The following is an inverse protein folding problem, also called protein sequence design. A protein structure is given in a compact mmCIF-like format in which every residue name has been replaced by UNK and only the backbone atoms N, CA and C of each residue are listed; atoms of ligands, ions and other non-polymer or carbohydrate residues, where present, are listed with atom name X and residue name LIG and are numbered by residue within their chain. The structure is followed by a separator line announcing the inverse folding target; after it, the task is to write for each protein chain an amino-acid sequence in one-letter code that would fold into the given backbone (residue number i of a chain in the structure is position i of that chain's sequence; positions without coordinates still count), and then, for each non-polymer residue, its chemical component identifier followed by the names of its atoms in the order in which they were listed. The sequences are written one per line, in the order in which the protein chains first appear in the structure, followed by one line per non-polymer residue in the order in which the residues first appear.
data_IF_271256576326
#
_entry.id   IF_271256576326
#
_cell.length_a   1.000
_cell.length_b   1.000
_cell.length_c   1.000
_cell.angle_alpha   90.00
_cell.angle_beta   90.00
_cell.angle_gamma   90.00
#
_symmetry.space_group_name_H-M   'P 1'
#
loop_
_entity.id
_entity.type
_entity.pdbx_description
1 polymer ?
#
# COMPACT_ATOMS: atom_id res chain seq x y z
N UNK A 1 5.77 15.71 -6.16
CA UNK A 1 6.93 16.46 -5.88
C UNK A 1 8.18 16.32 -4.67
N UNK A 2 7.21 14.98 -3.75
CA UNK A 2 8.35 14.66 -2.95
C UNK A 2 9.47 13.55 -3.15
N UNK A 3 9.50 13.29 -4.33
CA UNK A 3 11.16 12.60 -4.81
C UNK A 3 12.13 13.44 -5.71
N UNK A 4 11.47 14.27 -5.82
CA UNK A 4 12.34 14.94 -6.07
C UNK A 4 13.48 15.90 -5.53
N UNK A 5 13.54 16.04 -4.33
CA UNK A 5 14.32 16.61 -3.60
C UNK A 5 15.62 15.96 -3.64
N UNK A 6 16.56 16.85 -3.18
CA UNK A 6 18.19 15.87 -3.68
C UNK A 6 18.19 15.68 -2.22
N UNK A 7 17.75 15.85 -1.10
CA UNK A 7 18.38 15.13 0.32
C UNK A 7 17.48 13.80 0.23
N UNK A 8 16.54 13.15 0.06
CA UNK A 8 15.70 12.17 -0.18
C UNK A 8 16.49 11.33 -1.48
N UNK A 9 16.67 11.98 -2.76
CA UNK A 9 17.65 11.23 -3.60
C UNK A 9 18.64 10.59 -2.98
N UNK A 10 19.58 11.43 -2.50
CA UNK A 10 20.84 11.35 -2.06
C UNK A 10 20.92 9.74 -0.74
N UNK A 11 19.72 9.93 0.17
CA UNK A 11 19.67 9.18 0.95
C UNK A 11 19.47 7.75 0.32
N UNK A 12 18.12 7.50 -1.02
CA UNK A 12 18.02 6.36 -1.72
C UNK A 12 18.73 6.11 -2.42
N UNK A 13 19.55 6.89 -2.86
CA UNK A 13 20.87 6.35 -3.89
C UNK A 13 21.76 5.69 -2.99
N UNK A 14 22.42 5.61 -1.66
CA UNK A 14 23.09 5.04 -0.96
C UNK A 14 22.57 4.16 -0.21
N UNK A 15 21.50 4.35 0.43
CA UNK A 15 21.10 3.31 1.67
C UNK A 15 19.86 2.00 1.32
N UNK A 16 20.15 1.14 1.20
CA UNK A 16 19.16 -0.26 0.73
C UNK A 16 17.73 0.45 1.67
N UNK A 17 16.48 0.52 1.15
CA UNK A 17 15.45 0.90 1.77
C UNK A 17 14.23 0.36 1.79
N UNK A 18 14.36 -0.44 2.67
CA UNK A 18 12.63 -1.56 3.09
C UNK A 18 11.64 -0.42 3.16
N UNK A 19 10.32 -0.36 2.94
CA UNK A 19 9.29 0.45 3.22
C UNK A 19 8.08 0.22 3.34
N UNK A 20 7.14 0.87 4.41
CA UNK A 20 5.58 0.27 4.21
C UNK A 20 4.88 1.52 4.04
N UNK A 21 3.78 1.71 3.43
CA UNK A 21 2.71 3.40 4.06
C UNK A 21 2.28 2.95 5.16
N UNK A 22 1.72 3.95 5.45
CA UNK A 22 1.50 4.88 6.46
C UNK A 22 -0.89 5.45 5.72
N UNK A 23 -1.42 5.84 6.59
CA UNK A 23 -2.61 6.33 6.15
C UNK A 23 -2.52 7.43 5.36
N UNK A 24 -1.99 8.44 5.65
CA UNK A 24 -1.28 9.81 4.56
C UNK A 24 -1.30 9.19 3.10
N UNK A 25 -0.43 7.91 2.67
CA UNK A 25 0.02 7.41 1.35
C UNK A 25 -1.74 7.61 1.31
N UNK A 26 -2.66 7.02 1.31
CA UNK A 26 -3.89 6.76 1.19
C UNK A 26 -4.84 7.66 1.01
N UNK A 27 -5.20 8.07 2.74
CA UNK A 27 -6.22 9.19 3.16
C UNK A 27 -5.73 9.21 5.10
N UNK A 28 -5.55 10.50 5.16
CA UNK A 28 -5.83 10.91 6.68
C UNK A 28 -6.87 10.05 7.25
N UNK A 29 -6.12 9.32 8.21
CA UNK A 29 -6.96 8.75 9.44
C UNK A 29 -7.64 6.95 8.81
N UNK A 30 -6.46 6.50 7.80
CA UNK A 30 -6.95 5.26 7.13
C UNK A 30 -6.87 4.23 7.89
N UNK A 31 -8.25 3.38 8.09
CA UNK A 31 -7.69 2.32 9.13
C UNK A 31 -7.77 2.05 10.73
N UNK A 32 -8.29 3.95 10.84
CA UNK A 32 -8.78 4.24 12.14
C UNK A 32 -10.27 4.80 12.13
N UNK A 33 -10.52 4.81 10.94
CA UNK A 33 -11.98 5.44 10.22
C UNK A 33 -12.86 4.31 9.65
N UNK A 34 -14.28 4.01 10.79
CA UNK A 34 -14.60 2.89 10.22
C UNK A 34 -15.36 3.31 8.74
N UNK A 35 -16.39 2.88 7.91
CA UNK A 35 -16.71 3.01 6.71
C UNK A 35 -17.56 4.48 6.79
N UNK A 36 -18.65 4.92 8.13
CA UNK A 36 -19.47 5.70 7.50
C UNK A 36 -18.35 6.73 8.03
N UNK A 37 -17.06 6.75 9.27
CA UNK A 37 -16.62 7.83 9.00
C UNK A 37 -16.02 8.55 8.02
N UNK A 38 -15.55 7.10 7.28
CA UNK A 38 -14.60 7.68 5.88
C UNK A 38 -15.65 8.40 5.02
N UNK A 39 -16.98 7.69 4.74
CA UNK A 39 -17.83 8.30 4.03
C UNK A 39 -18.24 10.33 4.37
N UNK A 40 -18.47 10.53 6.16
CA UNK A 40 -18.48 11.79 6.79
C UNK A 40 -17.61 12.54 6.10
N UNK A 41 -16.09 12.18 6.19
CA UNK A 41 -14.77 12.62 6.09
C UNK A 41 -14.84 13.40 4.67
N UNK A 42 -14.49 12.71 3.85
CA UNK A 42 -14.70 12.94 2.35
C UNK A 42 -16.20 13.93 1.79
N UNK A 43 -17.41 13.85 2.50
CA UNK A 43 -18.11 14.51 2.44
C UNK A 43 -17.89 16.03 3.30
N UNK A 44 -16.86 16.32 3.79
CA UNK A 44 -16.03 17.39 4.08
C UNK A 44 -17.64 18.05 5.06
N UNK A 45 -18.03 17.06 5.78
CA UNK A 45 -19.44 17.58 6.61
C UNK A 45 -20.63 18.88 6.22
N UNK A 46 -20.73 17.89 4.93
CA UNK A 46 -21.90 18.22 4.16
C UNK A 46 -21.49 19.41 2.97
N UNK A 47 -20.56 19.16 2.76
CA UNK A 47 -20.01 20.10 1.59
C UNK A 47 -20.41 19.46 0.47
N UNK A 48 -20.10 18.31 0.21
CA UNK A 48 -20.17 17.23 -0.88
C UNK A 48 -21.45 17.19 -1.07
N UNK A 49 -22.71 17.57 -2.13
CA UNK A 49 -23.84 16.41 -2.56
C UNK A 49 -23.38 15.23 -3.31
N UNK A 50 -22.70 14.13 -2.89
CA UNK A 50 -22.70 13.17 -3.14
C UNK A 50 -23.71 12.16 -2.81
N UNK A 51 -24.42 11.39 -3.29
CA UNK A 51 -24.75 9.81 -2.09
C UNK A 51 -23.90 8.83 -1.47
N UNK A 52 -24.12 8.03 -0.54
CA UNK A 52 -23.23 7.70 -0.01
C UNK A 52 -22.56 6.86 -0.67
N UNK A 53 -23.21 5.60 -2.03
CA UNK A 53 -22.63 5.00 -3.16
C UNK A 53 -21.34 5.56 -3.64
N UNK A 54 -21.91 6.88 -4.44
CA UNK A 54 -20.64 7.26 -5.13
C UNK A 54 -19.43 7.73 -4.20
N UNK A 55 -19.52 7.83 -2.69
CA UNK A 55 -18.51 8.46 -1.97
C UNK A 55 -17.90 7.19 -1.49
N UNK A 56 -18.38 6.13 -1.50
CA UNK A 56 -17.63 4.52 -1.55
C UNK A 56 -17.31 4.07 -2.38
N UNK A 57 -17.83 3.96 -3.89
CA UNK A 57 -17.17 3.84 -4.93
C UNK A 57 -15.94 4.92 -4.97
N UNK A 58 -15.84 6.49 -4.12
CA UNK A 58 -14.43 6.83 -4.31
C UNK A 58 -13.22 6.34 -3.19
N UNK A 59 -13.63 6.18 -2.08
CA UNK A 59 -13.12 5.01 -1.39
C UNK A 59 -12.47 4.01 -2.43
N UNK A 60 -13.17 3.29 -2.81
CA UNK A 60 -12.20 2.44 -3.51
C UNK A 60 -11.50 3.01 -4.61
N UNK A 61 -11.87 3.99 -5.21
CA UNK A 61 -10.68 4.21 -6.38
C UNK A 61 -9.54 4.95 -5.65
N UNK A 62 -9.77 5.77 -4.22
CA UNK A 62 -8.51 6.42 -3.99
C UNK A 62 -7.83 5.32 -3.03
N UNK A 63 -8.06 3.86 -2.57
CA UNK A 63 -7.24 3.01 -2.08
C UNK A 63 -6.33 2.36 -3.45
N UNK A 64 -7.48 1.93 -4.40
CA UNK A 64 -6.18 1.36 -5.91
C UNK A 64 -5.45 2.42 -6.08
N UNK A 65 -5.84 3.54 -6.45
CA UNK A 65 -4.84 5.00 -6.88
C UNK A 65 -3.80 4.95 -6.00
N UNK A 66 -4.15 4.89 -5.01
CA UNK A 66 -2.79 5.02 -3.73
C UNK A 66 -2.01 3.82 -3.72
N UNK A 67 -2.77 2.58 -4.00
CA UNK A 67 -1.71 1.45 -4.36
C UNK A 67 -0.87 1.51 -4.70
N UNK A 68 -1.53 1.36 -6.47
CA UNK A 68 -0.72 1.57 -7.71
C UNK A 68 0.47 2.51 -7.49
N UNK A 69 0.46 3.84 -6.94
CA UNK A 69 1.11 4.70 -7.18
C UNK A 69 1.90 4.46 -5.56
N UNK A 70 2.16 3.87 -4.88
CA UNK A 70 2.73 3.46 -3.99
C UNK A 70 3.91 2.45 -4.41
N UNK A 71 2.93 1.27 -5.36
CA UNK A 71 3.56 0.50 -6.16
C UNK A 71 5.32 0.75 -7.30
N UNK A 72 4.59 2.05 -7.77
CA UNK A 72 5.43 2.44 -8.28
C UNK A 72 6.29 3.40 -8.13
N UNK A 73 6.43 3.99 -7.03
CA UNK A 73 7.40 5.10 -6.70
C UNK A 73 7.94 4.43 -5.32
N UNK A 74 7.43 3.58 -4.63
CA UNK A 74 8.23 2.73 -3.39
C UNK A 74 9.24 2.08 -4.40
N UNK A 75 10.71 2.66 -3.55
CA UNK A 75 11.90 1.84 -4.75
C UNK A 75 12.00 0.71 -3.28
N UNK A 76 11.67 -0.38 -4.20
CA UNK A 76 11.47 -1.89 -3.78
C UNK A 76 12.05 -2.33 -3.26
N UNK A 77 13.36 -2.54 -2.45
CA UNK A 77 13.60 -3.64 -1.85
C UNK A 77 13.58 -4.56 -1.41
N UNK A 78 12.29 -4.37 -0.98
CA UNK A 78 11.26 -5.50 -0.33
C UNK A 78 11.58 -6.57 -0.83
N UNK A 79 11.50 -8.05 0.07
CA UNK A 79 11.46 -9.05 -0.22
C UNK A 79 10.04 -8.89 -0.78
N UNK A 80 9.85 -9.81 -2.24
CA UNK A 80 8.57 -10.41 -2.27
C UNK A 80 7.65 -10.87 -1.19
N UNK A 81 6.40 -10.66 -1.05
CA UNK A 81 5.10 -11.09 -0.42
C UNK A 81 5.72 -12.64 0.42
N UNK A 82 5.97 -12.59 1.58
CA UNK A 82 6.16 -14.06 1.67
C UNK A 82 5.52 -14.95 1.52
N UNK A 83 4.16 -15.14 1.27
CA UNK A 83 3.66 -16.21 0.13
C UNK A 83 3.87 -16.39 -1.50
N UNK A 84 4.32 -15.16 -1.66
CA UNK A 84 4.65 -15.49 -3.39
C UNK A 84 6.07 -16.07 -3.43
N UNK A 85 6.79 -15.89 -2.61
CA UNK A 85 8.32 -16.74 -2.51
C UNK A 85 7.88 -18.43 -3.02
N UNK A 86 6.63 -19.09 -2.24
CA UNK A 86 6.35 -20.22 -2.45
C UNK A 86 5.84 -20.59 -3.51
N UNK A 87 5.35 -19.38 -4.42
CA UNK A 87 4.71 -19.94 -5.89
C UNK A 87 5.32 -19.18 -7.13
N UNK A 88 6.77 -18.65 -6.81
CA UNK A 88 7.61 -18.14 -7.57
C UNK A 88 8.43 -19.42 -8.22
N UNK A 89 8.71 -20.61 -7.34
CA UNK A 89 9.56 -21.57 -8.24
C UNK A 89 8.91 -22.22 -9.49
N UNK A 90 7.42 -21.93 -9.34
CA UNK A 90 6.83 -22.33 -10.47
C UNK A 90 6.31 -21.64 -12.18
N UNK A 91 6.83 -20.35 -11.76
CA UNK A 91 6.60 -19.30 -12.76
C UNK A 91 7.91 -18.95 -13.39
N UNK A 92 8.78 -19.88 -14.20
CA UNK A 92 10.04 -19.35 -15.20
C UNK A 92 8.47 -18.72 -16.22
N UNK A 93 9.26 -17.52 -16.60
CA UNK A 93 8.65 -16.89 -17.50
C UNK A 93 7.53 -16.31 -17.54
N UNK A 94 6.89 -15.05 -17.14
CA UNK A 94 5.68 -14.19 -17.39
C UNK A 94 5.04 -13.54 -16.40
N UNK A 95 5.89 -12.83 -15.62
CA UNK A 95 5.05 -11.89 -14.96
C UNK A 95 4.19 -10.62 -16.03
N UNK A 96 2.96 -11.09 -16.15
CA UNK A 96 2.38 -9.83 -16.96
C UNK A 96 1.36 -9.07 -16.32
N UNK A 97 2.55 -7.72 -16.17
CA UNK A 97 2.29 -6.25 -15.75
C UNK A 97 0.90 -5.49 -16.19
N UNK A 98 -0.16 -7.19 -16.69
CA UNK A 98 -1.55 -6.02 -16.92
C UNK A 98 -2.53 -6.55 -16.45
N UNK A 99 -2.53 -7.85 -15.78
CA UNK A 99 -4.12 -7.80 -14.76
C UNK A 99 -3.83 -7.08 -13.25
N UNK A 100 -4.28 -5.61 -13.25
CA UNK A 100 -3.98 -5.15 -11.88
C UNK A 100 -4.86 -5.72 -10.84
N UNK A 101 -3.95 -6.43 -10.05
CA UNK A 101 -4.08 -7.20 -8.74
C UNK A 101 -5.31 -6.72 -8.14
N UNK A 102 -6.19 -7.60 -7.98
CA UNK A 102 -6.96 -7.28 -6.91
C UNK A 102 -6.53 -6.11 -5.60
N UNK A 103 -6.94 -5.10 -4.63
CA UNK A 103 -6.63 -4.81 -4.13
C UNK A 103 -6.01 -5.31 -2.80
N UNK A 104 -6.86 -6.83 -2.58
CA UNK A 104 -6.29 -8.15 -1.66
C UNK A 104 -5.03 -8.62 -1.88
N UNK A 105 -4.53 -8.62 -2.72
CA UNK A 105 -3.04 -9.02 -3.67
C UNK A 105 -1.99 -8.35 -3.17
N UNK A 106 -2.45 -6.49 -2.60
CA UNK A 106 -1.70 -6.06 -2.37
C UNK A 106 -1.58 -6.14 -0.76
N UNK A 107 -0.33 -7.13 -0.33
CA UNK A 107 0.21 -7.52 0.86
C UNK A 107 1.67 -6.76 0.80
N UNK A 108 1.74 -5.79 1.69
CA UNK A 108 2.90 -5.16 1.97
C UNK A 108 3.65 -5.66 3.28
N UNK A 109 2.99 -6.88 3.73
CA UNK A 109 3.78 -7.64 5.00
C UNK A 109 4.55 -8.55 4.41
N UNK A 110 6.16 -7.88 4.91
CA UNK A 110 7.05 -9.17 4.66
C UNK A 110 7.72 -9.54 6.17
N UNK A 111 8.94 -10.99 5.63
CA UNK A 111 9.62 -10.46 6.91
C UNK A 111 11.08 -11.03 6.06
N UNK A 112 12.24 -10.76 6.81
CA UNK A 112 13.42 -11.01 6.57
C UNK A 112 14.53 -11.34 7.63
N UNK A 113 15.73 -11.75 7.37
CA UNK A 113 16.50 -12.16 8.57
C UNK A 113 17.96 -11.24 8.16
N UNK A 114 18.72 -11.05 9.23
CA UNK A 114 20.33 -10.92 8.95
C UNK A 114 20.77 -11.05 9.95
N UNK A 115 21.77 -11.89 8.86
CA UNK A 115 22.33 -13.25 10.04
C UNK A 115 21.47 -14.33 10.64
N UNK A 116 22.18 -14.89 11.45
CA UNK A 116 20.71 -15.90 12.31
C UNK A 116 20.71 -15.04 13.62
N UNK A 117 20.73 -14.10 13.73
CA UNK A 117 20.50 -13.38 15.09
C UNK A 117 19.43 -12.78 14.89
N UNK A 118 19.17 -11.68 13.89
CA UNK A 118 18.27 -10.77 13.09
C UNK A 118 17.07 -11.03 12.80
N UNK A 119 15.89 -11.19 13.44
CA UNK A 119 14.52 -11.44 12.32
C UNK A 119 13.81 -10.19 12.68
N UNK A 120 13.62 -9.71 11.33
CA UNK A 120 12.33 -8.52 10.82
C UNK A 120 11.20 -8.97 10.09
N UNK A 121 9.82 -8.39 11.06
CA UNK A 121 8.86 -8.51 10.79
C UNK A 121 8.39 -6.85 10.13
N UNK A 122 7.64 -6.49 9.29
CA UNK A 122 7.48 -5.68 8.34
C UNK A 122 5.77 -5.70 8.30
N UNK A 123 4.93 -5.50 9.39
CA UNK A 123 3.40 -5.11 8.96
C UNK A 123 2.72 -4.43 8.74
N UNK A 124 1.53 -4.68 7.44
CA UNK A 124 0.57 -3.71 6.99
C UNK A 124 -0.18 -3.56 7.89
N UNK A 125 -0.70 -2.65 8.56
CA UNK A 125 -1.50 -2.93 9.40
C UNK A 125 -2.95 -1.30 8.51
N UNK A 126 -2.71 -1.38 7.60
CA UNK A 126 -3.30 -0.61 6.91
C UNK A 126 -3.97 -1.11 5.73
N UNK A 127 -3.71 -1.62 4.89
CA UNK A 127 -4.16 -3.15 4.27
C UNK A 127 -5.08 -4.07 4.66
N UNK A 128 -5.14 -4.48 6.11
CA UNK A 128 -5.36 -5.53 6.63
C UNK A 128 -6.86 -5.16 7.33
N UNK A 129 -6.86 -4.15 7.25
CA UNK A 129 -7.55 -3.07 7.87
C UNK A 129 -9.12 -3.17 7.68
N UNK A 130 -9.37 -3.17 5.85
CA UNK A 130 -10.59 -3.39 4.83
C UNK A 130 -10.93 -4.46 4.81
N UNK A 131 -9.93 -5.63 4.94
CA UNK A 131 -10.60 -6.59 4.58
C UNK A 131 -11.57 -7.40 5.58
N UNK A 132 -11.87 -6.73 6.22
CA UNK A 132 -13.63 -6.91 7.23
C UNK A 132 -15.36 -6.51 6.39
N UNK A 133 -15.04 -7.07 5.29
CA UNK A 133 -16.52 -7.13 4.66
C UNK A 133 -17.21 -8.48 5.46
#
# INVERSE_FOLDING_TARGET
IYWNYDGIRDVYGRVPSYMVWDDHEIMDGWGSLNRKERVDKLKQKGKMIMDDEHVLALVDCTWHAAADVYDEYQHCHNPGPSFLVEKAEESVSGYKWQERCDPKDFAWDFSFRRGDEYRFYVTDMRGAHDSGA
#
